data_IF_378306546541
#
_entry.id   IF_378306546541
#
_cell.length_a   1.000
_cell.length_b   1.000
_cell.length_c   1.000
_cell.angle_alpha   90.00
_cell.angle_beta   90.00
_cell.angle_gamma   90.00
#
_symmetry.space_group_name_H-M   'P 1'
#
loop_
_entity.id
_entity.type
_entity.pdbx_description
1 polymer ?
#
# COMPACT_ATOMS: atom_id res chain seq x y z
N UNK A 1 -32.26 -48.80 16.26
CA UNK A 1 -30.70 -48.57 16.25
C UNK A 1 -29.65 -49.01 15.28
N UNK A 2 -30.17 -48.18 14.11
CA UNK A 2 -28.72 -48.26 13.14
C UNK A 2 -28.72 -46.81 12.81
N UNK A 3 -27.57 -46.26 12.96
CA UNK A 3 -26.81 -44.78 12.89
C UNK A 3 -25.86 -45.37 11.39
N UNK A 4 -26.24 -44.89 10.32
CA UNK A 4 -25.69 -44.74 9.15
C UNK A 4 -24.79 -43.34 9.60
N UNK A 5 -23.01 -43.37 10.09
CA UNK A 5 -22.89 -42.27 9.78
C UNK A 5 -22.13 -42.06 8.48
N UNK A 6 -22.17 -40.85 7.99
CA UNK A 6 -21.78 -40.04 6.62
C UNK A 6 -20.27 -39.60 7.09
N UNK A 7 -19.65 -40.09 6.70
CA UNK A 7 -17.85 -39.69 6.94
C UNK A 7 -17.66 -38.58 5.57
N UNK A 8 -17.95 -37.79 5.99
CA UNK A 8 -17.67 -36.71 4.65
C UNK A 8 -15.61 -36.31 4.66
N UNK A 9 -15.18 -36.92 3.42
CA UNK A 9 -13.87 -36.65 3.67
C UNK A 9 -13.67 -35.33 2.69
N UNK A 10 -13.18 -34.19 3.57
CA UNK A 10 -12.81 -32.93 3.01
C UNK A 10 -11.45 -32.95 2.57
N UNK A 11 -10.38 -34.31 2.65
CA UNK A 11 -9.19 -34.16 2.90
C UNK A 11 -8.64 -34.57 1.04
N UNK A 12 -9.40 -34.40 0.44
CA UNK A 12 -8.66 -34.77 -1.04
C UNK A 12 -8.50 -33.49 -1.85
N UNK A 13 -9.38 -32.26 -1.69
CA UNK A 13 -9.60 -30.58 -2.10
C UNK A 13 -8.27 -30.10 -1.50
N UNK A 14 -8.34 -30.20 -0.47
CA UNK A 14 -7.10 -29.17 -0.17
C UNK A 14 -5.90 -29.57 -0.30
N UNK A 15 -5.47 -30.73 -0.06
CA UNK A 15 -4.05 -31.42 -0.46
C UNK A 15 -3.51 -31.23 -1.77
N UNK A 16 -4.83 -31.28 -2.75
CA UNK A 16 -4.25 -30.90 -3.93
C UNK A 16 -4.06 -29.38 -4.06
N UNK A 17 -4.77 -28.68 -3.61
CA UNK A 17 -4.28 -26.87 -3.69
C UNK A 17 -2.85 -26.42 -2.89
N UNK A 18 -2.83 -27.23 -2.11
CA UNK A 18 -1.65 -27.16 -1.33
C UNK A 18 -0.42 -27.42 -2.21
N UNK A 19 -0.53 -28.50 -3.03
CA UNK A 19 0.52 -29.37 -3.68
C UNK A 19 0.55 -28.03 -4.46
N UNK A 20 -0.62 -27.75 -5.32
CA UNK A 20 -0.81 -26.51 -6.51
C UNK A 20 0.22 -25.58 -6.01
N UNK A 21 0.33 -24.69 -5.02
CA UNK A 21 0.92 -23.66 -4.13
C UNK A 21 2.24 -23.84 -4.01
N UNK A 22 2.68 -25.47 -3.64
CA UNK A 22 4.28 -25.64 -3.60
C UNK A 22 4.64 -25.86 -4.87
N UNK A 23 4.35 -26.62 -5.78
CA UNK A 23 4.89 -26.43 -7.03
C UNK A 23 4.56 -25.23 -7.89
N UNK A 24 3.71 -24.29 -7.80
CA UNK A 24 4.10 -23.08 -8.47
C UNK A 24 5.31 -22.02 -8.21
N UNK A 25 5.39 -22.20 -6.55
CA UNK A 25 6.16 -21.40 -6.34
C UNK A 25 7.91 -21.89 -6.08
N UNK A 26 7.82 -23.34 -6.63
CA UNK A 26 9.07 -23.73 -6.58
C UNK A 26 9.39 -23.54 -8.18
N UNK A 27 8.56 -23.78 -8.85
CA UNK A 27 9.15 -23.32 -10.47
C UNK A 27 8.82 -22.53 -10.53
N UNK A 28 8.61 -20.93 -9.83
CA UNK A 28 8.75 -20.10 -10.11
C UNK A 28 10.09 -19.50 -9.88
N UNK A 29 10.34 -20.06 -8.47
CA UNK A 29 11.99 -19.76 -8.19
C UNK A 29 12.97 -20.31 -8.96
N UNK A 30 12.85 -21.71 -9.83
CA UNK A 30 13.57 -22.35 -10.58
C UNK A 30 13.96 -21.55 -11.37
N UNK A 31 12.94 -20.89 -12.35
CA UNK A 31 12.46 -20.57 -13.61
C UNK A 31 13.55 -19.20 -12.99
N UNK A 32 13.18 -18.68 -12.31
CA UNK A 32 13.91 -17.00 -12.11
C UNK A 32 15.56 -17.31 -12.13
N UNK A 33 15.93 -17.96 -11.84
CA UNK A 33 17.32 -18.56 -11.17
C UNK A 33 17.87 -18.79 -12.81
N UNK A 34 16.99 -19.59 -13.53
CA UNK A 34 17.98 -20.55 -14.47
C UNK A 34 17.90 -19.60 -15.87
N UNK A 35 17.15 -18.08 -15.57
CA UNK A 35 16.62 -17.87 -16.68
C UNK A 35 17.96 -16.96 -18.04
N UNK A 36 17.69 -17.68 -18.75
CA UNK A 36 18.50 -17.24 -20.71
C UNK A 36 17.77 -16.40 -21.32
N UNK A 37 18.77 -15.97 -22.00
CA UNK A 37 17.71 -14.99 -22.87
C UNK A 37 16.60 -15.54 -23.98
N UNK A 38 16.60 -16.50 -23.68
CA UNK A 38 15.09 -17.23 -24.37
C UNK A 38 13.98 -17.63 -23.58
N UNK A 39 14.17 -17.58 -22.28
CA UNK A 39 13.21 -17.80 -21.27
C UNK A 39 11.64 -17.09 -21.68
N UNK A 40 10.51 -17.54 -21.08
CA UNK A 40 9.66 -16.25 -20.72
C UNK A 40 9.74 -15.45 -20.43
N UNK A 41 9.43 -14.32 -20.38
CA UNK A 41 9.07 -13.07 -19.58
C UNK A 41 8.92 -13.57 -17.95
N UNK A 42 9.21 -12.53 -17.29
CA UNK A 42 8.99 -12.90 -15.92
C UNK A 42 7.10 -12.55 -15.71
N UNK A 43 6.98 -11.64 -16.23
CA UNK A 43 5.04 -11.57 -16.35
C UNK A 43 4.30 -12.59 -17.14
N UNK A 44 5.15 -13.13 -18.20
CA UNK A 44 4.54 -14.28 -18.26
C UNK A 44 4.81 -15.88 -17.64
N UNK A 45 5.51 -15.56 -16.94
CA UNK A 45 5.78 -17.15 -15.88
C UNK A 45 5.34 -16.27 -14.74
N UNK A 46 4.58 -15.14 -14.04
CA UNK A 46 3.78 -14.94 -13.33
C UNK A 46 2.40 -15.14 -13.24
N UNK A 47 1.77 -15.14 -14.57
CA UNK A 47 0.58 -15.20 -15.36
C UNK A 47 0.43 -16.26 -15.20
N UNK A 48 1.15 -17.36 -16.13
CA UNK A 48 1.00 -18.85 -16.13
C UNK A 48 0.99 -19.39 -14.71
N UNK A 49 1.81 -19.23 -13.91
CA UNK A 49 1.78 -19.92 -12.88
C UNK A 49 1.32 -19.55 -11.45
N UNK A 50 0.89 -18.13 -11.27
CA UNK A 50 0.66 -17.44 -9.76
C UNK A 50 -1.08 -17.01 -10.38
N UNK A 51 -1.23 -15.85 -11.38
CA UNK A 51 -2.40 -15.53 -11.91
C UNK A 51 -3.49 -16.19 -11.93
N UNK A 52 -3.04 -16.90 -13.07
CA UNK A 52 -3.88 -17.89 -13.85
C UNK A 52 -4.79 -18.88 -12.63
N UNK A 53 -3.99 -19.07 -11.58
CA UNK A 53 -4.64 -20.04 -10.53
C UNK A 53 -4.46 -19.24 -9.08
N UNK A 54 -5.22 -18.14 -9.14
CA UNK A 54 -5.38 -17.02 -7.96
C UNK A 54 -6.34 -18.34 -6.98
N UNK A 55 -7.21 -18.12 -7.68
CA UNK A 55 -8.24 -18.79 -6.03
C UNK A 55 -8.03 -19.81 -5.71
N UNK A 56 -6.83 -20.94 -6.40
CA UNK A 56 -6.89 -22.42 -5.70
C UNK A 56 -5.34 -22.12 -5.08
N UNK A 57 -4.69 -20.74 -5.14
CA UNK A 57 -3.59 -20.24 -4.33
C UNK A 57 -4.45 -19.48 -3.16
N UNK A 58 -4.87 -18.66 -3.47
CA UNK A 58 -6.01 -17.82 -1.99
C UNK A 58 -6.42 -19.28 -1.23
N UNK A 59 -7.07 -20.33 -1.53
CA UNK A 59 -7.98 -21.52 -0.75
C UNK A 59 -6.87 -22.15 -0.34
N UNK A 60 -5.79 -22.51 -0.52
CA UNK A 60 -3.99 -23.19 -0.10
C UNK A 60 -3.61 -22.24 1.04
N UNK A 61 -3.94 -20.84 0.90
CA UNK A 61 -2.99 -20.35 1.88
C UNK A 61 -3.59 -20.32 3.39
N UNK A 62 -4.98 -20.63 3.83
CA UNK A 62 -4.97 -20.89 5.46
C UNK A 62 -4.33 -22.49 5.31
N UNK A 63 -4.13 -22.99 4.86
CA UNK A 63 -3.78 -24.48 5.19
C UNK A 63 -2.47 -24.54 4.72
N UNK A 64 -1.73 -23.82 4.93
CA UNK A 64 0.31 -24.19 4.85
C UNK A 64 0.45 -23.47 6.22
N UNK A 65 1.57 -23.69 6.36
CA UNK A 65 2.83 -23.01 7.03
C UNK A 65 2.82 -21.72 6.93
N UNK A 66 2.69 -20.62 8.45
CA UNK A 66 3.10 -19.39 8.44
C UNK A 66 4.05 -18.75 7.78
N UNK A 67 5.09 -19.45 7.89
CA UNK A 67 6.15 -19.40 7.29
C UNK A 67 6.59 -18.95 5.71
N UNK A 68 6.08 -20.84 5.43
CA UNK A 68 5.96 -20.60 4.04
C UNK A 68 5.08 -19.76 3.09
N UNK A 69 4.18 -19.42 3.05
CA UNK A 69 3.60 -18.46 2.83
C UNK A 69 4.28 -16.98 2.83
N UNK A 70 4.44 -17.08 3.98
CA UNK A 70 4.99 -15.33 4.39
C UNK A 70 6.69 -15.33 3.25
N UNK A 71 7.29 -16.52 3.29
CA UNK A 71 8.43 -16.55 2.43
C UNK A 71 8.09 -16.21 0.95
N UNK A 72 6.54 -17.21 0.36
CA UNK A 72 6.35 -17.15 -0.99
C UNK A 72 5.72 -15.52 -1.22
N UNK A 73 5.14 -14.98 -0.41
CA UNK A 73 4.63 -13.64 -0.59
C UNK A 73 6.01 -12.43 -0.81
N UNK A 74 6.74 -12.73 0.12
CA UNK A 74 7.94 -11.68 -0.25
C UNK A 74 8.95 -12.02 -1.37
N UNK A 75 8.72 -13.04 -1.77
CA UNK A 75 9.57 -13.38 -2.90
C UNK A 75 8.82 -12.96 -4.33
N UNK A 76 7.21 -13.62 -3.98
CA UNK A 76 6.53 -12.37 -5.31
C UNK A 76 7.11 -10.78 -5.08
N UNK A 77 6.71 -10.32 -4.03
CA UNK A 77 7.18 -9.07 -3.93
C UNK A 77 8.19 -8.38 -4.22
N UNK A 78 9.10 -8.99 -4.22
CA UNK A 78 10.79 -8.47 -4.48
C UNK A 78 10.35 -8.55 -5.79
N UNK A 79 9.99 -9.92 -6.70
CA UNK A 79 10.01 -10.12 -7.89
C UNK A 79 9.48 -8.96 -8.76
N UNK A 80 8.21 -8.83 -8.06
CA UNK A 80 7.09 -7.62 -8.75
C UNK A 80 7.89 -6.06 -8.61
N UNK A 81 8.76 -5.68 -7.59
CA UNK A 81 9.67 -4.79 -7.34
C UNK A 81 10.53 -4.44 -8.33
N UNK A 82 11.16 -5.96 -8.32
CA UNK A 82 12.52 -5.96 -9.62
C UNK A 82 12.27 -6.15 -11.11
N UNK A 83 10.31 -6.04 -11.30
CA UNK A 83 10.15 -6.18 -12.76
C UNK A 83 10.71 -4.89 -13.33
N UNK A 84 11.48 -4.55 -14.78
CA UNK A 84 11.27 -3.03 -15.10
C UNK A 84 10.22 -2.50 -15.66
N UNK A 85 10.38 -1.44 -15.15
CA UNK A 85 9.14 -0.41 -15.39
C UNK A 85 8.60 0.11 -16.72
N UNK A 86 8.64 -0.76 -17.53
CA UNK A 86 7.76 -0.94 -18.74
C UNK A 86 6.09 -1.06 -18.54
N UNK A 87 5.01 -0.59 -19.99
CA UNK A 87 3.77 -0.08 -19.89
C UNK A 87 3.11 -1.66 -19.57
N UNK A 88 3.91 -2.97 -19.18
CA UNK A 88 3.65 -4.01 -19.29
C UNK A 88 3.44 -4.36 -18.00
N UNK A 89 3.92 -3.58 -16.81
CA UNK A 89 4.51 -4.03 -15.11
C UNK A 89 2.73 -4.08 -14.61
N UNK A 90 1.49 -2.94 -15.22
CA UNK A 90 0.37 -2.73 -14.10
C UNK A 90 -0.27 -3.80 -13.80
N UNK A 91 -0.58 -4.94 -14.42
CA UNK A 91 -1.09 -6.63 -14.21
C UNK A 91 -0.53 -6.97 -12.91
N UNK A 92 1.27 -6.99 -12.51
CA UNK A 92 1.42 -7.46 -12.26
C UNK A 92 1.39 -6.79 -10.90
N UNK A 93 1.48 -5.52 -10.64
CA UNK A 93 1.22 -4.80 -9.85
C UNK A 93 -0.34 -4.91 -8.97
N UNK A 94 -1.22 -5.04 -9.75
CA UNK A 94 -2.67 -5.42 -9.47
C UNK A 94 -2.58 -6.55 -8.89
N UNK A 95 -2.23 -7.76 -9.40
CA UNK A 95 -2.43 -8.84 -9.12
C UNK A 95 -1.69 -9.12 -7.93
N UNK A 96 -0.64 -8.52 -7.57
CA UNK A 96 0.47 -9.02 -6.41
C UNK A 96 0.08 -8.06 -5.28
N UNK A 97 -0.47 -7.18 -5.40
CA UNK A 97 -1.31 -5.89 -4.33
C UNK A 97 -2.96 -6.49 -3.82
N UNK A 98 -3.39 -7.21 -4.65
CA UNK A 98 -4.91 -8.15 -3.93
C UNK A 98 -4.55 -9.46 -3.97
N UNK A 99 -3.77 -10.33 -4.23
CA UNK A 99 -3.31 -11.52 -3.34
C UNK A 99 -2.62 -11.12 -2.16
N UNK A 100 -1.77 -10.04 -2.53
CA UNK A 100 -1.42 -10.03 -0.78
C UNK A 100 -2.96 -9.89 0.09
N UNK A 101 -3.34 -8.50 -0.46
CA UNK A 101 -4.33 -8.22 0.42
C UNK A 101 -5.39 -9.05 0.98
N UNK A 102 -5.98 -10.03 -0.30
CA UNK A 102 -6.58 -11.60 0.32
C UNK A 102 -6.26 -11.85 1.12
N UNK A 103 -4.99 -12.24 1.25
CA UNK A 103 -4.53 -13.40 2.17
C UNK A 103 -4.27 -12.90 3.43
N UNK A 104 -4.18 -11.61 3.46
CA UNK A 104 -3.53 -11.27 4.89
C UNK A 104 -5.33 -10.87 5.68
N UNK A 105 -6.35 -10.27 4.63
CA UNK A 105 -7.34 -9.92 5.02
C UNK A 105 -8.88 -10.72 5.19
N UNK A 106 -8.52 -11.36 4.15
CA UNK A 106 -9.81 -12.49 3.98
C UNK A 106 -9.68 -13.87 4.51
N UNK A 107 -8.11 -14.13 4.43
CA UNK A 107 -7.98 -15.62 4.59
C UNK A 107 -7.28 -14.96 6.57
N UNK A 108 -7.26 -14.16 6.95
CA UNK A 108 -6.69 -13.87 8.36
C UNK A 108 -5.42 -14.96 8.50
N UNK A 109 -4.43 -15.05 7.37
CA UNK A 109 -3.32 -15.74 7.46
C UNK A 109 -2.14 -14.86 8.40
N UNK A 110 -1.89 -15.52 9.48
CA UNK A 110 -0.70 -14.37 10.54
C UNK A 110 0.46 -14.49 10.20
N UNK A 111 1.06 -13.85 8.66
CA UNK A 111 2.40 -13.74 8.60
C UNK A 111 3.38 -13.16 9.39
N UNK A 112 4.64 -13.91 8.69
CA UNK A 112 5.35 -13.86 10.20
C UNK A 112 6.59 -12.79 9.66
N UNK A 113 6.13 -11.54 9.84
CA UNK A 113 7.27 -10.86 9.53
C UNK A 113 7.80 -10.43 10.21
N UNK A 114 9.22 -9.77 10.20
CA UNK A 114 10.10 -9.35 11.22
C UNK A 114 10.80 -8.13 10.16
N UNK A 115 11.76 -7.65 10.74
CA UNK A 115 12.55 -6.01 9.73
C UNK A 115 12.89 -6.38 8.91
N UNK A 116 13.26 -7.07 7.97
CA UNK A 116 14.24 -7.38 7.09
C UNK A 116 13.13 -7.81 5.97
N UNK A 117 12.14 -8.14 6.00
CA UNK A 117 10.76 -8.38 5.36
C UNK A 117 9.99 -7.47 5.38
N UNK A 118 9.77 -6.04 6.39
CA UNK A 118 9.18 -5.58 6.44
C UNK A 118 9.57 -4.42 5.45
N UNK A 119 10.88 -4.28 5.27
CA UNK A 119 11.69 -3.46 4.39
C UNK A 119 11.38 -3.69 2.91
N UNK A 120 10.99 -5.25 2.60
CA UNK A 120 10.51 -5.94 1.16
C UNK A 120 9.29 -5.76 1.11
N UNK A 121 8.48 -5.34 2.03
CA UNK A 121 7.00 -5.04 1.95
C UNK A 121 6.89 -3.78 1.43
N UNK A 122 7.44 -2.63 2.07
CA UNK A 122 7.65 -1.48 2.16
C UNK A 122 8.00 -1.14 0.96
N UNK A 123 9.44 -1.30 0.37
CA UNK A 123 9.21 -1.46 -0.86
C UNK A 123 8.77 -1.62 -2.00
N UNK A 124 8.37 -2.56 -1.67
CA UNK A 124 7.38 -2.99 -2.62
C UNK A 124 5.78 -2.30 -3.10
N UNK A 125 5.61 -2.22 -2.06
CA UNK A 125 4.62 -0.86 -2.64
C UNK A 125 4.50 -0.06 -2.57
N UNK A 126 5.97 0.67 -1.76
CA UNK A 126 6.28 1.90 -2.50
C UNK A 126 6.28 1.96 -4.29
N UNK A 127 6.84 1.24 -4.35
CA UNK A 127 7.22 1.32 -6.32
C UNK A 127 5.79 0.86 -6.85
N UNK A 128 4.39 -0.20 -5.95
CA UNK A 128 3.34 -0.11 -6.74
C UNK A 128 2.63 1.56 -6.70
N UNK A 129 2.69 2.35 -5.52
CA UNK A 129 2.05 3.53 -5.39
C UNK A 129 2.24 4.02 -5.78
N UNK A 130 3.76 4.35 -6.27
CA UNK A 130 4.60 5.43 -6.81
C UNK A 130 4.22 5.17 -8.59
N UNK A 131 4.20 3.66 -9.14
CA UNK A 131 3.71 3.69 -10.28
C UNK A 131 2.27 3.95 -9.78
N UNK A 132 1.25 3.23 -9.39
CA UNK A 132 -0.34 3.91 -9.56
C UNK A 132 -0.46 5.77 -10.17
N UNK A 133 0.58 6.22 -9.03
CA UNK A 133 0.04 7.47 -9.03
C UNK A 133 0.94 7.86 -10.48
N UNK A 134 2.19 7.65 -10.78
CA UNK A 134 2.13 8.10 -12.29
C UNK A 134 1.45 8.13 -13.11
N UNK A 135 0.62 6.99 -13.14
CA UNK A 135 -0.31 6.70 -14.14
C UNK A 135 -1.56 7.62 -14.64
N UNK A 136 -1.76 8.22 -12.65
CA UNK A 136 -3.11 8.79 -12.90
C UNK A 136 -3.22 9.73 -13.73
N UNK A 137 -2.17 10.28 -14.62
CA UNK A 137 -2.61 11.10 -15.61
C UNK A 137 -3.08 10.76 -16.97
N UNK A 138 -3.38 9.16 -16.61
CA UNK A 138 -3.67 8.40 -18.22
C UNK A 138 -4.76 7.95 -18.04
N UNK A 139 -4.88 7.51 -16.51
CA UNK A 139 -6.47 6.21 -15.84
C UNK A 139 -6.31 7.25 -14.63
N UNK A 140 -7.13 8.15 -14.15
CA UNK A 140 -7.04 8.77 -12.70
C UNK A 140 -8.01 8.08 -11.57
N UNK A 141 -8.88 7.59 -12.54
CA UNK A 141 -10.40 6.57 -11.60
C UNK A 141 -9.28 5.21 -10.86
N UNK A 142 -9.02 4.63 -11.94
CA UNK A 142 -8.37 3.50 -12.06
C UNK A 142 -7.37 3.03 -10.89
N UNK A 143 -6.29 4.21 -11.38
CA UNK A 143 -5.15 4.33 -10.71
C UNK A 143 -4.87 4.24 -9.36
N UNK A 144 -5.80 5.81 -9.04
CA UNK A 144 -6.40 5.95 -7.45
C UNK A 144 -6.80 4.86 -6.77
N UNK A 145 -7.76 4.15 -6.83
CA UNK A 145 -8.47 3.41 -6.44
C UNK A 145 -7.12 2.13 -6.04
N UNK A 146 -6.24 1.77 -6.82
CA UNK A 146 -5.37 0.55 -6.37
C UNK A 146 -4.06 1.45 -5.64
N UNK A 147 -3.84 2.65 -5.49
CA UNK A 147 -3.04 3.21 -4.85
C UNK A 147 -3.67 3.21 -3.19
N UNK A 148 -4.81 3.58 -3.01
CA UNK A 148 -6.10 3.61 -1.91
C UNK A 148 -5.54 1.94 -1.49
N UNK A 149 -6.00 0.67 -2.08
CA UNK A 149 -5.92 -0.53 -1.89
C UNK A 149 -4.74 -0.70 -1.49
N UNK A 150 -3.03 -0.29 -1.87
CA UNK A 150 -2.19 -0.74 -1.54
C UNK A 150 -1.89 -0.05 0.16
N UNK A 151 -1.86 1.20 -0.17
CA UNK A 151 -2.40 1.88 1.19
C UNK A 151 -2.79 1.06 2.24
N UNK A 152 -4.11 0.43 2.42
CA UNK A 152 -5.52 0.01 2.93
C UNK A 152 -4.81 -1.89 3.65
N UNK A 153 -3.88 -2.37 2.58
CA UNK A 153 -2.93 -3.17 2.59
C UNK A 153 -1.77 -3.13 3.38
N UNK A 154 -0.88 -2.09 3.50
CA UNK A 154 0.20 -1.79 4.50
C UNK A 154 -0.57 -1.55 5.58
N UNK A 155 -1.83 -0.78 6.10
CA UNK A 155 -2.41 -0.81 7.60
C UNK A 155 -2.38 -1.81 7.69
N UNK A 156 -3.27 -2.83 7.10
CA UNK A 156 -3.51 -4.17 7.67
C UNK A 156 -2.03 -4.85 7.62
N UNK A 157 -1.05 -5.10 6.69
CA UNK A 157 0.00 -5.58 7.51
C UNK A 157 1.08 -5.14 8.63
N UNK A 158 0.59 -3.46 8.43
CA UNK A 158 1.13 -2.82 10.11
C UNK A 158 0.40 -3.50 11.21
N UNK A 159 -0.63 -3.28 11.14
CA UNK A 159 -1.47 -4.09 12.20
C UNK A 159 -0.67 -5.41 12.57
N UNK A 160 -0.51 -6.14 11.81
CA UNK A 160 -0.19 -7.78 12.52
C UNK A 160 0.96 -7.61 12.91
N UNK A 161 2.21 -6.55 12.10
CA UNK A 161 3.44 -6.47 12.59
C UNK A 161 3.80 -6.10 13.73
N UNK A 162 3.47 -4.62 14.11
CA UNK A 162 2.98 -3.83 15.14
C UNK A 162 3.52 -4.59 16.42
N UNK A 163 3.06 -5.31 17.03
CA UNK A 163 3.74 -5.99 18.04
C UNK A 163 4.91 -5.93 18.45
N UNK A 164 6.12 -6.35 17.06
CA UNK A 164 6.95 -7.12 17.31
C UNK A 164 7.85 -5.54 16.29
N UNK A 165 7.31 -4.60 16.31
CA UNK A 165 7.75 -3.68 15.11
C UNK A 165 9.24 -2.64 16.00
N UNK A 166 10.02 -2.67 15.45
CA UNK A 166 11.26 -1.54 16.13
C UNK A 166 11.00 -0.31 15.31
N UNK A 167 11.53 0.50 16.37
CA UNK A 167 11.34 1.98 15.81
C UNK A 167 12.19 2.29 14.29
N UNK A 168 13.22 1.54 14.08
CA UNK A 168 13.37 1.94 12.98
C UNK A 168 12.38 1.54 11.44
N UNK A 169 11.45 0.79 12.02
CA UNK A 169 10.34 -0.40 10.99
C UNK A 169 9.79 0.80 10.93
N UNK A 170 9.10 1.55 11.67
CA UNK A 170 8.37 2.62 11.89
C UNK A 170 8.70 3.83 11.43
N UNK A 171 10.22 4.00 11.54
CA UNK A 171 10.85 5.45 10.76
C UNK A 171 11.07 4.95 8.89
N UNK A 172 10.68 3.90 9.04
CA UNK A 172 10.77 3.47 6.80
C UNK A 172 9.01 3.42 6.90
N UNK A 173 8.59 3.43 7.56
CA UNK A 173 6.66 3.35 7.43
C UNK A 173 6.50 5.09 7.27
N UNK A 174 7.35 5.74 7.97
CA UNK A 174 6.95 7.32 8.08
C UNK A 174 7.42 7.69 6.68
N UNK A 175 9.18 7.42 6.96
CA UNK A 175 9.46 8.10 5.33
C UNK A 175 8.74 6.78 3.87
N UNK A 176 8.52 6.00 3.69
CA UNK A 176 7.04 5.68 3.17
C UNK A 176 6.10 6.40 2.70
N UNK A 177 5.65 6.29 3.70
CA UNK A 177 3.95 7.63 3.34
C UNK A 177 4.42 9.11 3.19
N UNK A 178 5.39 9.63 4.03
CA UNK A 178 5.83 11.14 3.38
C UNK A 178 5.87 11.14 1.79
N UNK A 179 6.78 10.28 1.28
CA UNK A 179 6.87 9.87 -0.25
C UNK A 179 5.77 9.92 -0.93
N UNK A 180 4.79 8.85 -0.52
CA UNK A 180 3.44 8.97 -1.36
C UNK A 180 3.20 10.30 -1.60
N UNK A 181 2.72 11.25 -0.17
CA UNK A 181 2.16 12.28 -0.07
C UNK A 181 3.03 13.12 -0.84
N UNK A 182 4.33 13.55 -1.01
CA UNK A 182 5.22 14.09 -1.54
C UNK A 182 4.76 13.72 -3.50
N UNK A 183 4.88 12.57 -3.51
CA UNK A 183 4.77 12.42 -5.26
C UNK A 183 3.33 12.51 -5.87
N UNK A 184 2.22 12.53 -4.59
CA UNK A 184 1.05 13.08 -5.31
C UNK A 184 0.75 14.31 -5.28
N UNK A 185 1.18 14.84 -4.69
CA UNK A 185 1.65 16.18 -4.90
C UNK A 185 2.01 16.32 -5.73
N UNK A 186 3.16 16.39 -5.92
CA UNK A 186 3.67 16.57 -7.32
C UNK A 186 3.02 16.35 -8.43
N UNK A 187 1.94 15.23 -8.63
CA UNK A 187 1.12 14.69 -9.93
C UNK A 187 -0.06 16.36 -9.57
N UNK A 188 -0.65 16.81 -8.56
CA UNK A 188 -1.48 17.26 -8.44
C UNK A 188 -1.28 18.82 -8.63
N UNK A 189 -0.26 19.49 -8.71
CA UNK A 189 0.61 20.22 -9.91
C UNK A 189 0.77 20.32 -10.81
N UNK A 190 1.02 19.09 -11.56
CA UNK A 190 0.71 18.70 -13.42
C UNK A 190 0.08 18.86 -13.34
N UNK A 191 -1.78 18.34 -13.16
CA UNK A 191 -2.63 18.18 -13.74
C UNK A 191 -3.25 19.24 -13.51
N UNK A 192 -2.95 20.61 -13.12
CA UNK A 192 -3.74 21.68 -12.49
C UNK A 192 -3.22 22.54 -13.32
N UNK A 193 -1.60 22.50 -13.94
CA UNK A 193 -0.62 23.50 -15.29
C UNK A 193 -1.59 22.72 -16.58
N UNK A 194 -2.02 21.70 -16.37
CA UNK A 194 -2.05 21.21 -18.03
C UNK A 194 -3.86 21.54 -18.12
N UNK A 195 -4.48 21.90 -17.16
CA UNK A 195 -6.09 22.37 -17.55
C UNK A 195 -6.29 23.63 -17.79
N UNK A 196 -5.01 24.55 -17.55
CA UNK A 196 -5.21 26.34 -17.91
C UNK A 196 -4.84 26.19 -19.76
N UNK A 197 -4.88 25.33 -20.17
CA UNK A 197 -4.52 25.58 -21.42
C UNK A 197 -5.83 24.80 -22.66
N UNK A 198 -6.63 24.21 -21.94
CA UNK A 198 -7.47 23.88 -23.12
C UNK A 198 -9.07 24.07 -22.38
N UNK A 199 -9.81 25.23 -23.81
CA UNK A 199 -10.50 25.74 -23.83
C UNK A 199 -11.58 25.31 -22.81
N UNK A 200 -12.56 26.00 -22.45
CA UNK A 200 -14.58 26.32 -22.64
C UNK A 200 -15.41 25.22 -22.87
N UNK A 201 -15.86 24.34 -22.59
CA UNK A 201 -17.09 24.14 -22.43
C UNK A 201 -17.95 23.70 -20.99
N UNK A 202 -19.01 24.78 -21.15
CA UNK A 202 -19.95 24.64 -20.36
C UNK A 202 -20.57 23.18 -19.72
N UNK A 203 -20.36 22.28 -18.94
CA UNK A 203 -21.26 21.37 -18.30
C UNK A 203 -21.34 21.46 -17.18
N UNK A 204 -22.44 22.03 -16.80
CA UNK A 204 -22.55 21.84 -14.68
C UNK A 204 -23.20 20.67 -14.36
N UNK A 205 -22.38 19.75 -13.71
CA UNK A 205 -22.79 19.07 -12.74
C UNK A 205 -22.26 17.45 -12.27
N UNK A 206 -20.85 17.34 -13.11
CA UNK A 206 -19.80 16.51 -13.31
C UNK A 206 -18.62 17.06 -12.51
N UNK A 207 -18.51 18.04 -11.86
CA UNK A 207 -17.43 18.57 -10.73
C UNK A 207 -17.34 17.52 -9.43
N UNK A 208 -18.50 17.43 -9.25
CA UNK A 208 -18.45 16.98 -7.34
C UNK A 208 -18.15 15.48 -7.45
N UNK A 209 -17.94 14.57 -8.25
CA UNK A 209 -17.25 13.13 -8.13
C UNK A 209 -15.62 13.00 -8.73
N UNK A 210 -15.00 14.35 -9.08
CA UNK A 210 -13.76 13.68 -9.60
C UNK A 210 -13.22 14.53 -8.25
N UNK A 211 -13.51 15.38 -7.61
CA UNK A 211 -13.32 16.01 -6.06
C UNK A 211 -12.93 14.94 -5.08
N UNK A 212 -13.79 14.13 -4.73
CA UNK A 212 -13.53 12.98 -3.62
C UNK A 212 -12.62 11.91 -3.74
N UNK A 213 -12.47 11.11 -4.80
CA UNK A 213 -11.15 10.41 -5.26
C UNK A 213 -9.84 11.13 -5.05
N UNK A 214 -10.00 12.20 -5.29
CA UNK A 214 -8.37 13.06 -5.45
C UNK A 214 -8.08 12.70 -3.87
N UNK A 215 -9.11 13.34 -2.43
CA UNK A 215 -8.44 13.47 -1.49
C UNK A 215 -8.07 12.13 -0.58
N UNK A 216 -8.52 11.27 -1.65
CA UNK A 216 -8.39 9.10 -1.06
C UNK A 216 -7.19 9.07 -0.81
N UNK A 217 -6.24 9.07 -1.55
CA UNK A 217 -4.95 8.55 -1.26
C UNK A 217 -4.00 9.53 -0.38
N UNK A 218 -3.70 10.87 -0.06
CA UNK A 218 -3.60 11.80 0.54
C UNK A 218 -4.38 11.08 1.56
N UNK A 219 -5.39 11.11 2.21
CA UNK A 219 -6.30 10.88 3.24
C UNK A 219 -5.68 9.36 4.11
N UNK A 220 -5.68 8.66 3.35
CA UNK A 220 -5.28 7.52 3.49
C UNK A 220 -3.92 7.73 3.92
N UNK A 221 -2.68 8.18 3.20
CA UNK A 221 -1.65 7.96 3.67
C UNK A 221 -1.58 8.96 5.20
N UNK A 222 -1.89 9.97 5.46
CA UNK A 222 -2.02 10.76 6.37
C UNK A 222 -2.73 10.00 7.98
N UNK A 223 -3.41 9.19 7.36
CA UNK A 223 -3.93 8.71 8.48
C UNK A 223 -3.06 7.21 9.01
N UNK A 224 -2.78 6.63 8.53
CA UNK A 224 -1.45 5.99 8.85
C UNK A 224 0.10 6.52 9.47
N UNK A 225 0.03 7.69 8.32
CA UNK A 225 0.87 8.76 8.93
C UNK A 225 0.79 9.09 10.70
N UNK A 226 -0.61 9.47 10.99
CA UNK A 226 -0.70 9.74 12.52
C UNK A 226 -0.93 8.54 13.56
N UNK A 227 -1.04 7.34 12.58
CA UNK A 227 -1.14 6.17 13.77
C UNK A 227 -0.15 6.14 13.94
N UNK A 228 0.93 6.20 13.07
CA UNK A 228 2.51 5.71 13.25
C UNK A 228 3.25 7.17 14.49
N UNK A 229 3.05 8.12 14.04
CA UNK A 229 3.36 9.34 15.02
C UNK A 229 2.47 9.36 16.29
N UNK A 230 1.24 8.53 16.50
CA UNK A 230 0.93 8.52 17.61
C UNK A 230 1.11 7.67 18.51
N UNK A 231 1.29 6.46 18.11
CA UNK A 231 1.94 5.36 19.01
C UNK A 231 3.50 5.39 19.61
N UNK A 232 3.91 6.15 18.54
CA UNK A 232 5.70 6.24 19.12
C UNK A 232 6.09 7.69 19.24
N UNK A 233 5.24 8.50 19.23
CA UNK A 233 5.46 9.87 19.32
C UNK A 233 6.69 10.86 19.38
N UNK A 234 7.47 11.33 20.25
CA UNK A 234 8.84 11.78 20.74
C UNK A 234 9.91 10.81 19.93
N UNK A 235 9.36 9.42 20.32
CA UNK A 235 10.72 8.61 19.74
C UNK A 235 10.87 8.81 18.44
N UNK A 236 10.28 9.23 17.82
CA UNK A 236 10.67 9.74 16.28
C UNK A 236 12.18 10.33 16.03
N UNK A 237 12.75 10.05 14.52
CA UNK A 237 14.06 11.20 14.81
C UNK A 237 13.84 12.40 14.52
N UNK A 238 14.21 13.40 14.97
CA UNK A 238 13.89 15.09 14.20
C UNK A 238 13.49 15.41 13.00
N UNK A 239 14.44 14.71 12.36
CA UNK A 239 14.38 14.38 10.54
C UNK A 239 13.07 13.85 10.67
N UNK A 240 12.67 13.17 10.65
CA UNK A 240 11.32 12.74 10.26
C UNK A 240 9.96 13.41 10.42
N UNK A 241 10.18 14.19 11.75
CA UNK A 241 9.25 15.22 12.49
C UNK A 241 9.73 16.32 11.45
N UNK A 242 10.60 17.08 10.99
CA UNK A 242 10.67 18.04 9.95
C UNK A 242 10.43 17.75 8.65
N UNK A 243 10.35 16.43 7.81
CA UNK A 243 9.82 16.14 6.48
C UNK A 243 8.05 16.25 7.22
N UNK A 244 7.73 15.52 7.80
CA UNK A 244 6.34 15.26 8.21
C UNK A 244 5.56 16.91 8.25
N UNK A 245 6.01 17.85 8.81
CA UNK A 245 5.66 19.36 9.12
C UNK A 245 6.10 19.84 7.51
N UNK A 246 7.22 19.76 6.57
CA UNK A 246 7.53 20.52 5.09
C UNK A 246 5.78 19.94 4.60
N UNK A 247 5.94 18.51 4.12
CA UNK A 247 4.69 18.12 3.56
C UNK A 247 3.50 18.58 3.42
N UNK A 248 3.52 18.53 4.97
CA UNK A 248 1.65 19.40 5.52
C UNK A 248 2.20 20.63 5.36
N UNK A 249 2.87 21.50 5.03
CA UNK A 249 3.18 22.76 4.98
C UNK A 249 2.52 22.59 2.94
N UNK A 250 3.35 22.16 2.71
CA UNK A 250 3.56 22.17 1.03
C UNK A 250 1.77 21.90 0.35
N UNK A 251 1.08 20.73 1.28
CA UNK A 251 -0.30 20.43 1.30
C UNK A 251 -1.13 21.49 1.42
N UNK A 252 -0.96 22.10 3.01
CA UNK A 252 -1.21 23.42 2.69
C UNK A 252 -1.10 24.98 1.94
N UNK A 253 -0.07 24.97 1.76
CA UNK A 253 0.03 26.30 0.87
C UNK A 253 -1.10 25.64 -0.58
N UNK A 254 -0.66 24.71 -1.29
CA UNK A 254 -1.91 24.27 -2.28
C UNK A 254 -3.36 24.34 -1.85
N UNK A 255 -3.25 23.93 -1.18
CA UNK A 255 -4.77 24.30 -0.32
C UNK A 255 -5.20 25.54 -0.48
N UNK A 256 -4.63 26.56 -0.07
CA UNK A 256 -4.68 28.24 0.12
C UNK A 256 -4.63 28.41 -1.18
N UNK A 257 -3.69 27.96 -2.33
CA UNK A 257 -3.45 28.94 -3.45
C UNK A 257 -4.75 28.40 -4.28
N UNK A 258 -5.15 27.31 -4.32
CA UNK A 258 -6.47 26.95 -5.42
C UNK A 258 -8.05 27.31 -4.87
N UNK A 259 -7.95 27.99 -3.91
CA UNK A 259 -8.87 28.47 -2.96
C UNK A 259 -10.12 27.43 -2.70
N UNK A 260 -9.65 26.08 -2.51
CA UNK A 260 -10.13 24.96 -2.12
C UNK A 260 -11.29 24.80 -0.77
N UNK A 261 -11.23 26.01 -0.17
CA UNK A 261 -11.74 26.90 0.84
C UNK A 261 -13.54 27.00 0.27
N UNK A 262 -14.54 25.90 0.00
CA UNK A 262 -15.31 25.64 -0.11
C UNK A 262 -16.17 24.53 -0.17
N UNK A 263 -16.52 24.22 0.69
CA UNK A 263 -18.02 22.61 0.43
C UNK A 263 -18.20 21.65 0.10
N UNK A 264 -16.58 21.20 0.32
CA UNK A 264 -16.51 19.67 -0.35
C UNK A 264 -16.60 18.71 1.37
N UNK A 265 -16.81 17.87 1.59
CA UNK A 265 -17.23 16.60 2.80
C UNK A 265 -15.70 16.43 2.85
N UNK A 266 -14.73 15.57 1.82
CA UNK A 266 -13.58 15.37 1.93
C UNK A 266 -12.64 16.40 2.28
N UNK A 267 -12.56 17.25 1.54
CA UNK A 267 -11.51 18.74 2.01
C UNK A 267 -11.64 19.10 3.52
N UNK A 268 -13.09 19.35 3.96
CA UNK A 268 -13.22 19.52 5.27
C UNK A 268 -12.65 18.37 6.77
N UNK A 269 -12.57 17.43 6.14
CA UNK A 269 -12.41 16.35 6.58
C UNK A 269 -10.85 15.85 6.87
N UNK A 270 -10.39 16.35 5.94
CA UNK A 270 -8.80 16.61 5.38
C UNK A 270 -8.12 17.95 6.00
N UNK A 271 -9.28 18.93 6.48
CA UNK A 271 -8.34 19.93 7.10
C UNK A 271 -8.73 19.64 8.70
N UNK A 272 -10.00 19.26 9.27
CA UNK A 272 -10.33 18.83 10.27
C UNK A 272 -9.12 17.53 10.90
N UNK A 273 -8.71 16.38 9.89
CA UNK A 273 -7.61 15.62 10.38
C UNK A 273 -6.54 16.63 10.17
N UNK A 274 -6.24 17.13 9.44
CA UNK A 274 -4.90 18.28 9.69
C UNK A 274 -4.48 18.75 10.95
N UNK A 275 -5.99 19.53 11.35
CA UNK A 275 -5.98 20.10 12.08
C UNK A 275 -5.87 19.70 13.70
N UNK A 276 -6.76 18.17 13.43
CA UNK A 276 -6.63 17.65 15.41
C UNK A 276 -5.39 16.64 15.24
N UNK A 277 -4.80 16.49 14.23
CA UNK A 277 -3.44 15.60 13.97
C UNK A 277 -1.88 16.57 14.34
N UNK A 278 -2.57 17.77 13.82
CA UNK A 278 -1.39 19.17 13.84
C UNK A 278 -1.44 19.23 15.34
N UNK A 279 -2.63 19.30 15.83
CA UNK A 279 -2.37 19.88 17.10
C UNK A 279 -1.90 18.96 18.20
N UNK A 280 -2.09 17.39 17.80
CA UNK A 280 -1.75 16.58 18.57
C UNK A 280 0.24 16.35 18.72
N UNK A 281 0.73 16.50 16.73
CA UNK A 281 1.97 16.37 16.89
C UNK A 281 2.77 17.85 17.34
N UNK A 282 1.86 19.29 17.42
CA UNK A 282 2.56 20.00 17.73
C UNK A 282 2.54 20.67 19.66
N UNK A 283 1.60 20.18 20.22
CA UNK A 283 1.17 19.51 21.69
C UNK A 283 2.27 18.34 21.85
N UNK A 284 2.78 17.41 21.07
CA UNK A 284 4.06 16.49 21.35
C UNK A 284 5.61 17.13 21.33
N UNK A 285 5.56 18.03 20.29
CA UNK A 285 6.47 18.91 20.28
C UNK A 285 6.89 19.55 21.34
N UNK A 286 5.52 20.27 21.90
CA UNK A 286 5.71 21.73 22.75
C UNK A 286 6.04 20.83 24.16
N UNK A 287 5.80 19.64 24.58
CA UNK A 287 5.82 19.21 25.75
C UNK A 287 7.63 18.17 26.14
N UNK A 288 7.95 18.22 24.33
CA UNK A 288 9.32 18.06 24.39
C UNK A 288 10.42 18.76 24.75
N UNK A 289 9.73 20.16 24.17
CA UNK A 289 10.77 21.72 23.99
C UNK A 289 10.80 22.06 25.52
N UNK A 290 9.88 21.53 26.36
CA UNK A 290 9.53 21.86 27.49
C UNK A 290 10.69 21.13 28.52
N UNK A 291 10.77 19.89 28.23
CA UNK A 291 11.52 18.49 28.79
C UNK A 291 13.41 18.45 28.43
N UNK A 292 13.86 18.92 27.13
CA UNK A 292 15.07 19.52 27.09
C UNK A 292 15.31 20.40 27.64
N UNK A 293 14.74 21.81 28.24
CA UNK A 293 14.73 23.24 29.03
C UNK A 293 15.39 22.53 30.53
N UNK A 294 14.84 21.23 31.45
CA UNK A 294 15.23 20.41 32.39
C UNK A 294 16.10 19.39 32.78
N UNK A 295 16.91 19.23 31.59
CA UNK A 295 18.19 18.68 32.05
C UNK A 295 19.73 19.71 31.35
#
# INVERSE_FOLDING_TARGET
MSGSSSSDTPSSSSSSAIRAWRTAFLTLRDETLTSSPKSKSITQLLNDLIFSHFRALMSAAPDLPPHEVTSDLLFLMELAASSPGGQDVSPIYVYVSSLVHDICKLQRVTLQLNSSSWVVVINCFSAMVHFFLGQAGSRPQFSLGHAVECLGTVRCLASIYQPKSLLSDDVHLAKFLLGVIESYHAQCLLSTCTSTSENVAVSTGKRLSKSSQLWEVPTAAFTLLSEAFTRIGSSFPTYIWQSAMEVIRKVMDVLLSQNFLVEGAPATRFLEFIRLNLITIDALKHTLQCTTLWL
#
